data_IF_761693223033
#
_entry.id   IF_761693223033
#
_cell.length_a   1.000
_cell.length_b   1.000
_cell.length_c   1.000
_cell.angle_alpha   90.00
_cell.angle_beta   90.00
_cell.angle_gamma   90.00
#
_symmetry.space_group_name_H-M   'P 1'
#
loop_
_entity.id
_entity.type
_entity.pdbx_description
1 polymer ?
#
# COMPACT_ATOMS: atom_id res chain seq x y z
N UNK A 1 29.38 6.64 -34.00
CA UNK A 1 29.20 7.64 -32.62
C UNK A 1 28.14 7.40 -31.37
N UNK A 2 27.04 7.78 -31.86
CA UNK A 2 26.07 7.34 -30.98
C UNK A 2 26.39 6.14 -30.54
N UNK A 3 25.87 4.68 -31.20
CA UNK A 3 26.24 3.55 -30.59
C UNK A 3 27.61 3.28 -29.39
N UNK A 4 28.19 3.93 -29.44
CA UNK A 4 29.36 4.12 -28.50
C UNK A 4 28.65 4.96 -27.01
N UNK A 5 28.30 5.81 -26.98
CA UNK A 5 27.85 6.56 -26.36
C UNK A 5 26.69 5.82 -25.51
N UNK A 6 25.59 4.77 -25.92
CA UNK A 6 24.60 4.40 -25.72
C UNK A 6 25.35 3.35 -24.86
N UNK A 7 26.63 2.76 -25.26
CA UNK A 7 27.14 1.84 -24.50
C UNK A 7 27.78 1.97 -23.45
N UNK A 8 28.24 3.30 -23.62
CA UNK A 8 29.31 4.07 -22.43
C UNK A 8 28.09 4.52 -21.48
N UNK A 9 26.16 4.79 -21.31
CA UNK A 9 25.89 5.42 -20.67
C UNK A 9 25.12 4.05 -19.66
N UNK A 10 25.07 3.00 -20.80
CA UNK A 10 24.53 2.00 -20.26
C UNK A 10 25.58 0.99 -18.94
N UNK A 11 27.31 1.24 -19.65
CA UNK A 11 28.26 1.04 -18.74
C UNK A 11 28.40 1.77 -17.72
N UNK A 12 28.00 2.89 -17.71
CA UNK A 12 28.41 3.90 -16.17
C UNK A 12 26.94 3.71 -15.54
N UNK A 13 25.54 3.59 -16.44
CA UNK A 13 24.66 2.86 -15.28
C UNK A 13 24.88 2.12 -14.12
N UNK A 14 25.55 0.66 -14.61
CA UNK A 14 25.82 -0.42 -14.31
C UNK A 14 26.90 -0.12 -13.18
N UNK A 15 28.11 1.09 -13.40
CA UNK A 15 29.26 1.17 -12.45
C UNK A 15 28.17 2.17 -11.17
N UNK A 16 27.37 2.97 -11.86
CA UNK A 16 26.56 3.93 -10.93
C UNK A 16 26.03 2.81 -9.71
N UNK A 17 25.84 2.58 -8.61
CA UNK A 17 25.40 1.57 -7.94
C UNK A 17 24.13 2.50 -7.05
N UNK A 18 23.25 3.47 -8.11
CA UNK A 18 22.14 4.06 -7.85
C UNK A 18 21.08 2.84 -7.60
N UNK A 19 20.87 2.21 -6.17
CA UNK A 19 20.07 1.57 -5.98
C UNK A 19 18.38 2.49 -5.99
N UNK A 20 17.57 1.85 -6.91
CA UNK A 20 16.68 2.05 -7.57
C UNK A 20 15.55 2.79 -6.28
N UNK A 21 14.93 3.31 -6.54
CA UNK A 21 14.02 4.42 -5.43
C UNK A 21 12.64 4.06 -5.95
N UNK A 22 11.66 3.69 -4.92
CA UNK A 22 10.52 3.13 -5.23
C UNK A 22 9.93 4.50 -4.00
N UNK A 23 9.02 4.71 -4.70
CA UNK A 23 7.69 5.84 -3.74
C UNK A 23 6.29 4.91 -3.67
N UNK A 24 6.00 5.17 -2.76
CA UNK A 24 4.48 4.40 -2.21
C UNK A 24 3.50 5.38 -1.41
N UNK A 25 2.41 5.10 -1.12
CA UNK A 25 1.32 5.62 -0.09
C UNK A 25 1.93 5.03 1.13
N UNK A 26 3.14 6.32 2.18
CA UNK A 26 3.21 5.71 3.09
C UNK A 26 1.96 5.69 4.39
N UNK A 27 2.47 5.22 5.36
CA UNK A 27 3.54 4.83 6.05
C UNK A 27 4.34 3.66 6.07
N UNK A 28 4.84 3.47 6.79
CA UNK A 28 6.29 1.97 6.50
C UNK A 28 4.67 1.00 6.93
N UNK A 29 4.87 -0.18 6.94
CA UNK A 29 3.94 -1.16 7.92
C UNK A 29 2.63 -1.08 7.22
N UNK A 30 2.41 -0.21 5.47
CA UNK A 30 0.85 -0.02 4.77
C UNK A 30 0.90 -1.41 3.93
N UNK A 31 -0.46 -2.07 3.25
CA UNK A 31 0.24 -2.87 2.00
C UNK A 31 0.45 -1.92 0.81
N UNK A 32 0.90 -0.76 0.79
CA UNK A 32 1.55 -0.23 0.50
C UNK A 32 2.76 -0.64 0.01
N UNK A 33 3.13 -0.40 1.06
CA UNK A 33 4.54 -0.56 1.09
C UNK A 33 4.91 -2.34 1.13
N UNK A 34 4.03 -2.90 1.54
CA UNK A 34 4.08 -4.58 0.79
C UNK A 34 4.27 -4.39 -0.74
N UNK A 35 3.39 -4.21 -1.32
CA UNK A 35 3.34 -3.93 -2.87
C UNK A 35 4.53 -3.53 -3.71
N UNK A 36 5.12 -2.16 -2.88
CA UNK A 36 6.41 -2.26 -3.63
C UNK A 36 7.83 -2.86 -3.07
N UNK A 37 7.79 -3.25 -1.88
CA UNK A 37 8.67 -4.74 -1.31
C UNK A 37 8.25 -5.71 -2.62
N UNK A 38 6.91 -5.97 -3.02
CA UNK A 38 6.69 -7.34 -3.83
C UNK A 38 7.35 -6.99 -5.02
N UNK A 39 7.13 -5.52 -5.59
CA UNK A 39 7.52 -5.21 -6.86
C UNK A 39 9.23 -5.17 -6.96
N UNK A 40 10.24 -4.66 -6.05
CA UNK A 40 11.30 -4.41 -6.17
C UNK A 40 11.93 -4.69 -4.48
N UNK A 41 11.88 -5.87 -4.21
CA UNK A 41 12.88 -6.29 -3.33
C UNK A 41 14.43 -5.73 -2.81
N UNK A 42 15.04 -5.38 -3.73
CA UNK A 42 16.31 -4.52 -3.56
C UNK A 42 16.37 -2.73 -3.61
N UNK A 43 14.96 -2.44 -3.62
CA UNK A 43 14.78 -0.83 -3.84
C UNK A 43 14.73 -0.26 -2.66
N UNK A 44 15.28 1.25 -2.78
CA UNK A 44 15.14 2.04 -1.66
C UNK A 44 13.74 2.76 -1.65
N UNK A 45 12.56 2.13 -0.56
CA UNK A 45 11.38 2.40 -0.16
C UNK A 45 11.07 3.82 -0.03
N UNK A 46 10.60 4.74 -0.38
CA UNK A 46 10.41 6.09 0.02
C UNK A 46 8.61 6.28 0.57
N UNK A 47 8.49 6.54 1.67
CA UNK A 47 6.83 6.42 1.82
C UNK A 47 6.93 8.34 1.32
N UNK A 48 5.30 7.98 1.36
CA UNK A 48 4.96 9.75 0.70
C UNK A 48 3.02 9.75 1.51
N UNK A 49 2.95 10.92 1.38
CA UNK A 49 1.61 11.63 2.28
C UNK A 49 0.41 10.89 1.51
N UNK A 50 0.83 11.20 0.18
CA UNK A 50 -1.13 10.92 -0.66
C UNK A 50 -0.52 9.78 -2.51
N UNK A 51 -1.38 9.85 -2.85
CA UNK A 51 -1.18 9.02 -4.38
C UNK A 51 -0.63 10.01 -4.89
N UNK A 52 -1.11 11.48 -5.07
CA UNK A 52 -0.32 12.44 -5.73
C UNK A 52 0.99 13.04 -5.82
N UNK A 53 1.38 12.89 -4.43
CA UNK A 53 2.91 12.95 -4.13
C UNK A 53 3.78 11.86 -4.39
N UNK A 54 3.10 10.22 -4.37
CA UNK A 54 3.58 9.30 -5.28
C UNK A 54 4.23 9.70 -6.65
N UNK A 55 3.07 10.23 -7.31
CA UNK A 55 3.23 10.78 -8.70
C UNK A 55 4.32 11.86 -8.88
N UNK A 56 4.32 13.01 -8.44
CA UNK A 56 4.88 13.79 -8.02
C UNK A 56 6.07 13.48 -7.89
N UNK A 57 6.71 12.30 -7.04
CA UNK A 57 7.74 12.03 -6.59
C UNK A 57 8.45 11.58 -8.04
N UNK A 58 8.17 10.79 -8.47
CA UNK A 58 8.14 9.82 -10.17
C UNK A 58 8.78 11.20 -11.01
N UNK A 59 7.88 11.91 -11.02
CA UNK A 59 7.65 13.56 -12.15
C UNK A 59 8.94 14.43 -11.81
N UNK A 60 8.74 14.18 -10.55
CA UNK A 60 10.38 15.33 -10.23
C UNK A 60 11.31 14.50 -9.92
N UNK A 61 11.54 13.23 -10.28
CA UNK A 61 12.68 12.44 -9.94
C UNK A 61 13.33 12.14 -8.90
N UNK A 62 12.66 12.46 -7.82
CA UNK A 62 13.09 11.93 -6.37
C UNK A 62 12.59 10.65 -6.11
N UNK A 63 12.08 10.14 -7.06
CA UNK A 63 12.15 8.44 -6.86
C UNK A 63 12.27 8.15 -8.50
N UNK A 64 12.40 6.64 -9.26
CA UNK A 64 12.73 6.31 -10.00
C UNK A 64 11.40 5.42 -10.66
N UNK A 65 10.44 5.05 -9.59
CA UNK A 65 9.50 5.15 -9.75
C UNK A 65 8.31 4.76 -8.90
N UNK A 66 7.08 4.57 -9.14
CA UNK A 66 6.22 4.88 -7.79
C UNK A 66 4.91 3.49 -7.69
N UNK A 67 4.52 3.15 -6.29
CA UNK A 67 3.14 1.94 -6.79
C UNK A 67 2.17 2.66 -5.63
N UNK A 68 0.99 2.51 -6.77
CA UNK A 68 -0.16 3.15 -6.00
C UNK A 68 -1.58 1.71 -5.60
N UNK A 69 -1.92 2.05 -4.95
CA UNK A 69 -3.48 1.41 -5.30
C UNK A 69 -4.35 1.29 -6.53
N UNK A 70 -4.79 0.63 -7.41
CA UNK A 70 -5.95 0.94 -8.38
C UNK A 70 -7.01 0.64 -8.18
N UNK A 71 -7.14 -0.69 -7.18
CA UNK A 71 -8.18 -1.54 -7.37
C UNK A 71 -8.76 -2.78 -6.12
N UNK A 72 -8.78 -2.13 -5.73
CA UNK A 72 -9.92 -3.40 -4.27
C UNK A 72 -10.94 -4.10 -4.18
N UNK A 73 -10.30 -5.85 -4.48
CA UNK A 73 -11.71 -6.17 -4.68
C UNK A 73 -12.84 -5.99 -3.99
N UNK A 74 -12.85 -5.68 -2.78
CA UNK A 74 -14.39 -5.33 -2.24
C UNK A 74 -15.15 -3.93 -2.35
N UNK A 75 -13.63 -3.18 -2.35
CA UNK A 75 -14.48 -1.54 -2.82
C UNK A 75 -14.43 -1.00 -4.65
N UNK A 76 -13.67 -2.32 -4.94
CA UNK A 76 -13.95 -0.97 -6.44
C UNK A 76 -12.38 -0.70 -6.53
N UNK A 77 -12.54 0.43 -7.82
CA UNK A 77 -11.75 1.31 -8.25
C UNK A 77 -10.66 2.84 -7.08
N UNK A 78 -9.54 2.80 -7.38
CA UNK A 78 -9.13 3.58 -6.37
C UNK A 78 -9.20 5.31 -6.93
N UNK A 79 -10.57 5.67 -6.96
CA UNK A 79 -10.90 7.15 -7.52
C UNK A 79 -9.46 7.96 -7.41
N UNK A 80 -8.77 8.62 -6.81
CA UNK A 80 -7.39 9.08 -6.53
C UNK A 80 -6.35 8.65 -7.83
N UNK A 81 -6.21 7.25 -7.81
CA UNK A 81 -5.48 6.90 -8.87
C UNK A 81 -5.79 7.19 -9.88
N UNK A 82 -7.14 6.61 -10.46
CA UNK A 82 -7.88 6.78 -11.89
C UNK A 82 -8.00 8.47 -12.20
N UNK A 83 -8.17 9.23 -11.40
CA UNK A 83 -8.48 10.42 -11.43
C UNK A 83 -7.03 11.25 -12.41
N UNK A 84 -6.07 10.39 -11.01
CA UNK A 84 -4.12 11.12 -11.39
C UNK A 84 -3.68 10.54 -12.80
N UNK A 85 -4.35 9.12 -13.08
CA UNK A 85 -3.65 8.79 -14.43
C UNK A 85 -4.56 9.31 -15.65
N UNK A 86 -5.42 9.75 -15.80
CA UNK A 86 -6.54 10.43 -16.05
C UNK A 86 -6.14 11.91 -16.69
N UNK A 87 -5.79 12.24 -15.58
CA UNK A 87 -6.07 13.96 -15.84
C UNK A 87 -4.60 14.52 -15.58
N UNK A 88 -3.69 13.93 -14.64
CA UNK A 88 -2.97 14.95 -13.89
C UNK A 88 -1.26 14.30 -14.23
N UNK A 89 -1.51 13.27 -14.96
CA UNK A 89 -0.24 12.43 -14.85
C UNK A 89 0.07 12.45 -16.11
N UNK A 90 1.64 12.00 -16.77
CA UNK A 90 2.10 11.45 -18.07
C UNK A 90 2.88 10.39 -17.85
N UNK A 91 2.83 9.72 -16.86
CA UNK A 91 3.60 8.09 -16.15
C UNK A 91 2.32 7.39 -16.98
N UNK A 92 3.31 6.10 -17.35
CA UNK A 92 2.88 5.46 -17.64
C UNK A 92 2.88 4.17 -16.67
N UNK A 93 2.20 3.44 -16.73
CA UNK A 93 1.83 1.74 -16.10
C UNK A 93 2.60 0.75 -16.09
N UNK A 94 3.91 0.51 -15.68
CA UNK A 94 5.07 -0.32 -16.42
C UNK A 94 4.91 -1.91 -15.41
N UNK A 95 3.91 -2.01 -14.55
CA UNK A 95 3.39 -3.05 -14.01
C UNK A 95 2.60 -3.19 -12.65
N UNK A 96 1.90 -4.51 -12.10
CA UNK A 96 1.23 -4.44 -11.47
C UNK A 96 1.67 -5.37 -10.49
N UNK A 97 0.97 -5.24 -9.04
CA UNK A 97 1.43 -5.88 -8.05
C UNK A 97 0.27 -6.69 -7.59
N UNK A 98 -0.41 -7.86 -6.78
CA UNK A 98 -1.90 -7.82 -5.92
C UNK A 98 -0.96 -8.01 -5.17
N UNK A 99 -1.79 -7.75 -3.72
CA UNK A 99 -1.26 -7.55 -2.89
C UNK A 99 -3.09 -8.47 -1.75
N UNK A 100 -2.74 -9.52 -0.90
CA UNK A 100 -3.88 -10.18 -0.10
C UNK A 100 -3.94 -9.44 0.71
N UNK A 101 -4.87 -8.77 1.23
CA UNK A 101 -5.12 -8.30 2.81
C UNK A 101 -5.65 -8.79 3.57
N UNK A 102 -4.99 -8.94 4.74
CA UNK A 102 -5.24 -9.99 5.65
C UNK A 102 -4.90 -9.32 6.99
N UNK A 103 -6.03 -9.35 8.00
CA UNK A 103 -6.24 -8.08 9.15
C UNK A 103 -5.62 -9.34 10.40
N UNK A 104 -5.33 -8.65 11.09
CA UNK A 104 -4.32 -8.82 12.17
C UNK A 104 -4.98 -7.98 13.44
N UNK A 105 -5.32 -8.89 14.60
CA UNK A 105 -5.42 -8.36 15.80
C UNK A 105 -4.05 -8.03 16.55
N UNK A 106 -3.82 -7.67 17.13
CA UNK A 106 -2.42 -7.07 17.83
C UNK A 106 -2.34 -6.47 19.09
N UNK A 107 -1.57 -6.40 20.43
CA UNK A 107 -1.30 -5.37 21.30
C UNK A 107 -0.07 -5.27 21.14
N UNK A 108 0.44 -4.28 22.59
CA UNK A 108 1.48 -4.20 23.02
C UNK A 108 2.41 -5.83 23.80
N UNK A 109 1.57 -6.40 24.06
CA UNK A 109 2.11 -7.33 25.00
C UNK A 109 1.08 -9.15 24.46
N UNK A 110 1.05 -9.91 24.65
CA UNK A 110 0.36 -11.04 24.77
C UNK A 110 -1.28 -10.70 26.15
N UNK A 111 -2.12 -10.34 25.68
CA UNK A 111 -3.51 -10.13 26.32
C UNK A 111 -4.52 -11.04 25.85
N UNK A 112 -5.38 -11.09 27.39
CA UNK A 112 -7.01 -11.96 27.37
C UNK A 112 -7.58 -10.71 26.54
N UNK A 113 -8.42 -10.79 25.35
CA UNK A 113 -9.93 -10.71 24.68
C UNK A 113 -10.36 -9.37 25.43
N UNK A 114 -10.87 -10.55 26.87
CA UNK A 114 -11.46 -9.63 27.69
C UNK A 114 -11.02 -8.37 28.76
N UNK A 115 -9.61 -8.15 28.51
CA UNK A 115 -9.07 -7.27 28.66
C UNK A 115 -8.85 -5.84 27.89
N UNK A 116 -9.05 -6.54 26.98
CA UNK A 116 -9.17 -5.03 25.41
C UNK A 116 -10.23 -4.30 26.10
N UNK A 117 -9.35 -2.94 25.95
CA UNK A 117 -10.55 -1.83 26.25
C UNK A 117 -10.74 -1.01 24.73
N UNK A 118 -9.86 -0.50 24.22
CA UNK A 118 -10.04 0.06 23.11
C UNK A 118 -9.38 -0.76 22.01
N UNK A 119 -10.17 -1.04 20.61
CA UNK A 119 -9.28 -1.04 19.16
C UNK A 119 -9.00 -0.04 18.35
N UNK A 120 -7.94 -0.01 17.73
CA UNK A 120 -7.72 1.30 16.92
C UNK A 120 -7.19 0.49 15.68
N UNK A 121 -7.81 1.40 14.71
CA UNK A 121 -7.50 1.10 13.37
C UNK A 121 -8.04 2.43 12.38
N UNK A 122 -7.69 1.95 11.01
CA UNK A 122 -8.48 3.15 9.60
C UNK A 122 -10.11 2.59 9.43
N UNK A 123 -10.58 3.49 9.42
CA UNK A 123 -12.65 2.79 9.51
C UNK A 123 -12.74 1.68 8.36
N UNK A 124 -12.31 2.24 7.28
CA UNK A 124 -12.26 0.73 6.19
C UNK A 124 -11.86 -0.82 6.92
N UNK A 125 -10.76 -1.16 7.82
CA UNK A 125 -10.16 -2.16 8.38
C UNK A 125 -10.96 -2.75 9.71
N UNK A 126 -11.99 -1.54 10.49
CA UNK A 126 -13.12 -1.45 11.56
C UNK A 126 -13.98 -1.89 10.96
N UNK A 127 -14.00 -2.05 10.00
CA UNK A 127 -15.76 -2.35 8.77
C UNK A 127 -15.53 -3.54 8.49
N UNK A 128 -14.04 -3.93 7.93
CA UNK A 128 -14.00 -5.34 7.45
C UNK A 128 -13.83 -6.31 8.08
N UNK A 129 -14.05 -5.80 9.62
CA UNK A 129 -13.52 -6.50 10.69
C UNK A 129 -14.78 -6.62 11.84
N UNK A 130 -15.78 -5.87 11.39
CA UNK A 130 -17.25 -5.89 12.37
C UNK A 130 -17.54 -6.67 12.92
N UNK A 131 -17.64 -8.16 12.33
CA UNK A 131 -18.35 -9.28 12.40
C UNK A 131 -17.11 -9.78 13.93
N UNK A 132 -16.30 -10.02 13.82
CA UNK A 132 -15.33 -10.29 14.40
C UNK A 132 -14.93 -9.52 15.86
N UNK A 133 -15.26 -7.95 15.39
CA UNK A 133 -15.17 -7.20 16.16
C UNK A 133 -16.52 -7.40 17.60
N UNK A 134 -17.11 -7.73 17.42
CA UNK A 134 -18.93 -7.71 17.58
C UNK A 134 -18.62 -9.29 18.11
N UNK A 135 -17.88 -10.01 18.04
CA UNK A 135 -18.33 -11.50 18.31
C UNK A 135 -17.10 -11.75 19.64
N UNK A 136 -16.17 -10.99 19.34
CA UNK A 136 -14.70 -11.32 20.36
C UNK A 136 -14.69 -10.12 21.52
N UNK A 137 -14.93 -8.84 21.01
CA UNK A 137 -14.53 -7.43 21.75
C UNK A 137 -15.54 -6.49 21.74
N UNK A 138 -16.75 -6.73 21.87
CA UNK A 138 -18.19 -6.21 21.91
C UNK A 138 -18.02 -5.31 23.56
N UNK A 139 -16.90 -5.57 23.85
CA UNK A 139 -17.10 -4.21 25.20
C UNK A 139 -16.07 -3.63 24.94
N UNK A 140 -15.05 -3.30 23.91
CA UNK A 140 -13.97 -2.19 23.22
C UNK A 140 -14.70 -1.50 22.77
N UNK A 141 -14.27 -0.04 23.20
CA UNK A 141 -14.06 1.07 22.26
C UNK A 141 -13.89 0.86 20.98
N UNK A 142 -14.16 1.54 19.69
CA UNK A 142 -13.48 1.33 18.59
C UNK A 142 -12.88 2.91 18.32
N UNK A 143 -11.89 2.81 17.80
CA UNK A 143 -11.17 4.00 17.54
C UNK A 143 -10.32 4.36 16.12
N UNK A 144 -10.81 5.14 15.32
CA UNK A 144 -10.18 5.44 14.06
C UNK A 144 -9.24 6.11 14.03
N UNK A 145 -8.26 5.31 13.53
CA UNK A 145 -7.24 6.23 13.28
C UNK A 145 -6.64 6.25 11.77
N UNK A 146 -5.50 7.36 11.35
CA UNK A 146 -5.22 8.01 9.98
C UNK A 146 -5.06 7.00 8.73
N UNK A 147 -4.83 5.49 9.68
CA UNK A 147 -3.80 4.32 8.69
C UNK A 147 -3.80 3.01 9.58
N UNK A 148 -4.11 2.01 9.03
CA UNK A 148 -4.05 0.90 9.89
C UNK A 148 -2.55 0.53 10.76
N UNK A 149 -1.73 1.44 9.98
CA UNK A 149 0.27 1.47 10.80
C UNK A 149 -0.07 2.71 11.50
N UNK A 150 -0.60 3.53 11.65
CA UNK A 150 -0.78 4.52 12.74
C UNK A 150 -1.39 3.72 13.95
N UNK A 151 -2.66 3.24 13.85
CA UNK A 151 -3.49 3.05 14.74
C UNK A 151 -2.07 1.71 15.40
N UNK A 152 -1.50 0.98 14.74
CA UNK A 152 -0.29 0.49 15.20
C UNK A 152 0.18 1.17 16.89
N UNK A 153 0.95 1.97 15.73
CA UNK A 153 1.96 3.03 16.49
C UNK A 153 1.42 4.04 17.81
N UNK A 154 0.16 4.22 17.21
CA UNK A 154 -0.73 4.92 18.75
C UNK A 154 -1.03 4.11 20.08
N UNK A 155 -1.47 2.52 19.38
CA UNK A 155 -1.62 1.34 20.61
C UNK A 155 -0.15 1.29 21.41
N UNK A 156 0.80 0.94 20.41
CA UNK A 156 2.27 1.52 21.25
C UNK A 156 2.84 2.09 21.95
N UNK A 157 1.87 3.71 22.21
CA UNK A 157 2.31 4.25 22.64
C UNK A 157 1.08 4.87 24.10
N UNK A 158 -0.12 4.06 23.88
CA UNK A 158 -1.08 4.00 24.50
C UNK A 158 -0.91 3.27 26.22
N UNK A 159 -1.06 3.82 27.44
CA UNK A 159 -1.11 3.30 28.63
C UNK A 159 -2.09 3.06 29.38
N UNK A 160 -3.51 2.63 28.54
CA UNK A 160 -4.62 1.75 28.21
C UNK A 160 -4.50 0.49 28.03
N UNK A 161 -5.53 -0.75 28.12
CA UNK A 161 -4.81 -2.01 27.32
C UNK A 161 -6.37 -1.62 26.15
N UNK A 162 -4.74 -1.65 24.82
CA UNK A 162 -5.33 -1.43 23.49
C UNK A 162 -4.49 -2.35 23.02
N UNK A 163 -5.62 -2.93 21.93
CA UNK A 163 -5.14 -3.14 20.73
C UNK A 163 -5.15 -2.40 18.91
N UNK A 164 -5.00 -3.01 18.25
CA UNK A 164 -4.70 -2.74 16.64
C UNK A 164 -5.22 -3.44 16.29
N UNK A 165 -5.88 -3.38 14.57
CA UNK A 165 -6.07 -4.05 13.39
C UNK A 165 -4.62 -3.42 12.57
N UNK A 166 -4.25 -4.21 12.22
CA UNK A 166 -3.53 -4.04 11.02
C UNK A 166 -2.57 -4.68 9.93
N UNK A 167 -1.68 -5.02 9.20
CA UNK A 167 -1.10 -5.97 8.88
C UNK A 167 0.23 -6.60 9.33
N UNK A 168 0.24 -7.83 9.12
CA UNK A 168 1.78 -8.93 9.59
C UNK A 168 2.80 -7.68 9.60
N UNK A 169 2.63 -6.82 8.67
CA UNK A 169 4.40 -6.29 8.68
C UNK A 169 4.01 -4.54 9.68
N UNK A 170 2.94 -4.51 9.78
CA UNK A 170 3.04 -3.34 10.82
C UNK A 170 3.57 -4.06 12.22
N UNK A 171 2.90 -5.17 12.58
CA UNK A 171 3.19 -5.85 14.09
C UNK A 171 5.22 -6.02 13.54
N UNK A 172 5.85 -6.65 13.06
CA UNK A 172 7.04 -6.69 12.92
C UNK A 172 7.49 -5.49 12.75
N UNK A 173 7.29 -3.89 12.20
CA UNK A 173 8.32 -2.71 12.61
C UNK A 173 8.09 -2.19 13.61
N UNK A 174 6.58 -2.03 14.17
CA UNK A 174 6.83 -1.22 15.69
C UNK A 174 6.77 -2.59 16.82
N UNK A 175 7.07 -3.59 16.53
CA UNK A 175 7.41 -4.80 17.81
C UNK A 175 6.19 -5.11 18.60
N UNK A 176 4.77 -5.43 17.79
CA UNK A 176 3.59 -5.39 18.39
C UNK A 176 3.24 -6.96 18.20
N UNK A 177 2.56 -7.61 19.25
CA UNK A 177 2.36 -9.15 19.58
C UNK A 177 1.19 -9.31 18.79
N UNK A 178 1.18 -9.91 17.58
CA UNK A 178 0.05 -10.23 16.67
C UNK A 178 -0.95 -11.40 18.25
N UNK A 179 -2.50 -11.22 18.52
CA UNK A 179 -3.13 -12.17 19.11
C UNK A 179 -3.74 -12.90 18.32
N UNK A 180 -4.30 -12.43 16.78
CA UNK A 180 -5.13 -13.05 15.97
C UNK A 180 -4.59 -12.93 14.21
N UNK A 181 -4.78 -13.47 13.57
CA UNK A 181 -4.34 -13.19 12.07
C UNK A 181 -5.89 -13.26 11.64
N UNK A 182 -5.90 -12.67 10.77
CA UNK A 182 -7.00 -13.15 9.47
C UNK A 182 -8.19 -12.80 10.34
N UNK A 183 -8.20 -11.71 10.72
CA UNK A 183 -9.76 -11.02 11.72
C UNK A 183 -10.96 -10.58 10.89
N UNK A 184 -10.28 -10.62 9.30
CA UNK A 184 -11.70 -9.54 8.33
C UNK A 184 -12.64 -10.95 8.01
N UNK A 185 -13.93 -10.12 8.30
CA UNK A 185 -15.09 -11.07 7.44
C UNK A 185 -15.08 -11.71 6.47
N UNK A 186 -14.43 -10.96 5.59
CA UNK A 186 -14.56 -11.87 4.31
C UNK A 186 -13.09 -11.82 3.87
N UNK A 187 -12.79 -13.36 3.28
CA UNK A 187 -11.72 -13.77 3.07
C UNK A 187 -11.02 -13.39 1.64
N UNK A 188 -10.30 -13.75 1.22
CA UNK A 188 -9.94 -13.16 -0.22
C UNK A 188 -10.01 -11.96 -0.71
N UNK A 189 -9.73 -10.79 0.29
CA UNK A 189 -9.84 -9.05 -0.31
C UNK A 189 -8.14 -9.46 -0.87
N UNK A 190 -8.54 -8.94 -1.73
CA UNK A 190 -7.48 -8.15 -2.87
C UNK A 190 -6.81 -6.92 -3.09
N UNK A 191 -6.06 -6.36 -3.30
CA UNK A 191 -5.80 -4.91 -3.78
C UNK A 191 -5.06 -5.47 -4.71
N UNK A 192 -5.04 -4.56 -6.24
CA UNK A 192 -4.16 -4.55 -7.21
C UNK A 192 -3.73 -3.34 -7.26
N UNK A 193 -2.19 -3.50 -6.87
CA UNK A 193 -1.52 -1.86 -7.19
C UNK A 193 -0.84 -1.92 -8.48
N UNK A 194 -0.57 -0.73 -9.02
CA UNK A 194 0.21 -0.50 -10.25
C UNK A 194 1.13 0.31 -10.15
N UNK A 195 2.58 0.04 -10.91
CA UNK A 195 3.93 0.80 -10.86
C UNK A 195 3.84 2.20 -11.91
N UNK A 196 4.07 3.01 -11.67
CA UNK A 196 3.97 4.12 -12.51
C UNK A 196 6.00 4.61 -12.09
N UNK A 197 5.95 4.87 -13.93
CA UNK A 197 7.26 5.26 -14.57
C UNK A 197 6.82 6.39 -15.60
N UNK A 198 8.49 6.88 -16.13
CA UNK A 198 8.59 7.28 -16.94
C UNK A 198 8.82 6.47 -18.26
N UNK A 199 8.98 5.33 -17.56
CA UNK A 199 9.53 4.73 -19.33
C UNK A 199 8.58 3.46 -19.34
N UNK A 200 7.93 3.45 -20.60
CA UNK A 200 6.93 2.51 -20.44
C UNK A 200 8.00 0.99 -21.11
N UNK A 201 7.77 -0.34 -20.69
CA UNK A 201 8.51 -1.41 -20.55
C UNK A 201 8.42 -1.92 -21.70
N UNK A 202 9.28 -2.36 -22.70
CA UNK A 202 9.33 -3.35 -24.14
C UNK A 202 7.85 -4.69 -23.99
N UNK A 203 7.39 -4.45 -25.16
CA UNK A 203 6.50 -5.66 -24.64
C UNK A 203 6.75 -7.22 -24.55
N UNK A 204 6.43 -8.06 -23.48
CA UNK A 204 6.61 -9.48 -22.71
C UNK A 204 5.86 -10.16 -23.75
N UNK A 205 4.60 -10.05 -24.70
CA UNK A 205 3.67 -10.94 -25.25
C UNK A 205 2.85 -11.56 -24.18
N UNK A 206 3.08 -11.11 -22.72
CA UNK A 206 2.42 -11.52 -22.42
C UNK A 206 1.46 -9.90 -20.74
N UNK A 207 1.37 -9.33 -22.38
CA UNK A 207 1.04 -7.94 -21.44
C UNK A 207 -0.79 -7.22 -21.16
N UNK A 208 -0.97 -6.72 -20.30
CA UNK A 208 -2.32 -6.00 -20.29
C UNK A 208 -2.08 -4.12 -20.78
N UNK A 209 -3.05 -4.03 -21.35
CA UNK A 209 -3.42 -2.34 -21.50
C UNK A 209 -4.45 -1.75 -20.86
N UNK A 210 -4.58 -0.53 -20.23
CA UNK A 210 -5.32 0.08 -19.68
C UNK A 210 -6.02 1.09 -20.71
N UNK A 211 -7.47 1.08 -20.65
CA UNK A 211 -8.19 1.94 -21.68
C UNK A 211 -8.93 2.49 -21.10
N UNK A 212 -9.08 3.91 -20.52
CA UNK A 212 -10.14 5.00 -20.78
C UNK A 212 -10.71 5.61 -21.92
N UNK A 213 -12.19 5.95 -21.67
CA UNK A 213 -13.00 6.20 -22.53
C UNK A 213 -13.87 7.24 -22.08
N UNK A 214 -14.04 7.78 -22.64
CA UNK A 214 -15.65 8.81 -22.48
C UNK A 214 -17.04 8.83 -23.48
N UNK A 215 -17.81 8.18 -22.96
CA UNK A 215 -18.58 7.94 -23.25
C UNK A 215 -19.87 9.33 -23.45
N UNK A 216 -20.12 9.62 -24.51
CA UNK A 216 -21.03 10.36 -24.61
C UNK A 216 -22.49 9.65 -25.10
N UNK A 217 -23.45 10.45 -23.99
CA UNK A 217 -24.47 9.60 -24.24
C UNK A 217 -25.41 10.96 -25.40
N UNK A 218 -25.71 10.55 -26.36
CA UNK A 218 -26.13 11.76 -27.56
C UNK A 218 -27.93 11.64 -27.44
N UNK A 219 -28.59 11.40 -25.69
CA UNK A 219 -29.62 10.90 -25.93
C UNK A 219 -30.46 12.83 -25.78
#
# INVERSE_FOLDING_TARGET
MKLRLLLLLRWLKRFNNLVKKVAYLGPAGTYSEQAARDWDADAVLVPVDSIPSVALSVVSGAADEGVVPIENSIEGGVTFTLDLLIHDSNLSICGETVVTINQCLMAQSQIDFEAIKIVMSHPQSLGQCRDFLRENLSNAELIASLSNSAAVQEMMESDVSTAAISSKRAAEIYGAVILMENVEDRPNNETRFVTLSHVDEEPTGSDMTSLCFEYQDDS
#
